data_IF_146592027913
#
_entry.id   IF_146592027913
#
_cell.length_a   1.000
_cell.length_b   1.000
_cell.length_c   1.000
_cell.angle_alpha   90.00
_cell.angle_beta   90.00
_cell.angle_gamma   90.00
#
_symmetry.space_group_name_H-M   'P 1'
#
loop_
_entity.id
_entity.type
_entity.pdbx_description
1 polymer ?
#
# COMPACT_ATOMS: atom_id res chain seq x y z
N UNK A 1 -16.58 -0.55 11.32
CA UNK A 1 -17.81 -0.22 10.55
C UNK A 1 -17.68 -1.49 9.32
N UNK A 2 -18.38 -2.43 8.97
CA UNK A 2 -18.03 -3.81 8.07
C UNK A 2 -18.39 -3.03 6.56
N UNK A 3 -17.59 -3.47 5.84
CA UNK A 3 -17.66 -2.91 4.53
C UNK A 3 -18.43 -3.84 3.77
N UNK A 4 -19.43 -3.86 2.35
CA UNK A 4 -19.92 -5.12 1.85
C UNK A 4 -18.20 -4.97 0.64
N UNK A 5 -17.45 -6.25 0.81
CA UNK A 5 -16.74 -6.70 -0.34
C UNK A 5 -17.29 -6.45 -1.57
N UNK A 6 -15.93 -6.69 -2.37
CA UNK A 6 -16.65 -6.41 -4.29
C UNK A 6 -15.90 -7.61 -4.62
N UNK A 7 -16.67 -8.22 -5.95
CA UNK A 7 -16.17 -9.10 -6.73
C UNK A 7 -15.78 -8.49 -7.40
N UNK A 8 -13.92 -9.15 -7.89
CA UNK A 8 -13.11 -8.25 -8.74
C UNK A 8 -13.42 -8.89 -10.41
N UNK A 9 -14.05 -9.93 -10.25
CA UNK A 9 -14.34 -10.71 -11.35
C UNK A 9 -15.05 -9.64 -12.51
N UNK A 10 -14.40 -9.43 -13.56
CA UNK A 10 -14.76 -8.14 -14.71
C UNK A 10 -14.78 -6.77 -14.22
N UNK A 11 -14.25 -6.26 -13.09
CA UNK A 11 -13.89 -5.20 -12.78
C UNK A 11 -12.38 -4.63 -13.22
N UNK A 12 -11.97 -3.23 -13.31
CA UNK A 12 -11.18 -2.62 -14.05
C UNK A 12 -10.26 -2.47 -12.74
N UNK A 13 -8.72 -2.76 -12.27
CA UNK A 13 -7.66 -2.45 -11.54
C UNK A 13 -6.44 -2.03 -11.85
N UNK A 14 -6.28 -1.01 -11.35
CA UNK A 14 -4.76 -0.39 -11.53
C UNK A 14 -3.76 -0.39 -9.97
N UNK A 15 -2.92 -0.69 -10.47
CA UNK A 15 -1.73 -1.25 -9.32
C UNK A 15 -0.08 -0.39 -9.39
N UNK A 16 -0.13 0.40 -8.64
CA UNK A 16 0.96 0.64 -8.68
C UNK A 16 2.42 0.24 -8.37
N UNK A 17 3.71 0.47 -8.94
CA UNK A 17 4.65 -0.06 -8.29
C UNK A 17 4.44 -1.99 -9.16
N UNK A 18 4.02 -2.22 -10.13
CA UNK A 18 3.58 -3.64 -10.20
C UNK A 18 4.49 -4.45 -11.42
N UNK A 19 6.13 -4.17 -11.30
CA UNK A 19 6.40 -4.55 -12.70
C UNK A 19 7.62 -5.20 -11.47
N UNK A 20 6.90 -5.33 -10.41
CA UNK A 20 8.32 -6.74 -9.36
C UNK A 20 7.10 -6.92 -8.08
N UNK A 21 7.97 -7.67 -7.42
CA UNK A 21 7.36 -7.94 -6.05
C UNK A 21 6.20 -8.15 -5.60
N UNK A 22 5.60 -7.50 -4.83
CA UNK A 22 4.16 -7.31 -4.35
C UNK A 22 3.02 -6.87 -5.47
N UNK A 23 3.57 -5.79 -6.13
CA UNK A 23 2.73 -5.08 -6.81
C UNK A 23 2.26 -6.01 -8.11
N UNK A 24 3.46 -6.52 -8.63
CA UNK A 24 3.17 -7.15 -9.70
C UNK A 24 2.70 -8.84 -9.40
N UNK A 25 2.55 -9.65 -8.13
CA UNK A 25 1.62 -10.66 -7.34
C UNK A 25 0.50 -10.18 -7.41
N UNK A 26 -0.41 -9.00 -7.02
CA UNK A 26 -1.26 -8.42 -7.13
C UNK A 26 -1.80 -8.10 -8.23
N UNK A 27 -1.53 -7.61 -9.11
CA UNK A 27 -1.97 -7.37 -10.78
C UNK A 27 -1.82 -9.03 -11.39
N UNK A 28 -0.96 -9.94 -11.37
CA UNK A 28 -1.30 -10.84 -11.75
C UNK A 28 -2.15 -11.59 -11.42
N UNK A 29 -2.77 -11.27 -9.86
CA UNK A 29 -3.91 -12.25 -9.19
C UNK A 29 -4.79 -11.52 -9.53
N UNK A 30 -4.95 -10.47 -9.67
CA UNK A 30 -6.31 -9.52 -10.13
C UNK A 30 -6.75 -10.02 -11.52
N UNK A 31 -5.85 -9.98 -12.54
CA UNK A 31 -5.83 -10.96 -13.91
C UNK A 31 -6.45 -11.89 -13.82
N UNK A 32 -5.59 -12.69 -12.99
CA UNK A 32 -5.76 -14.41 -13.00
C UNK A 32 -7.42 -14.58 -12.16
N UNK A 33 -8.19 -13.50 -11.56
CA UNK A 33 -9.08 -13.45 -11.49
C UNK A 33 -10.80 -12.47 -12.17
N UNK A 34 -10.13 -12.77 -13.22
CA UNK A 34 -11.44 -12.01 -14.22
C UNK A 34 -11.11 -10.47 -14.55
N UNK A 35 -9.95 -9.41 -13.95
CA UNK A 35 -9.97 -8.47 -13.90
C UNK A 35 -9.44 -8.21 -14.94
N UNK A 36 -9.31 -6.59 -15.56
CA UNK A 36 -8.85 -6.06 -16.57
C UNK A 36 -7.58 -4.92 -15.55
N UNK A 37 -6.94 -4.90 -16.08
CA UNK A 37 -5.82 -4.38 -15.23
C UNK A 37 -4.29 -3.88 -15.79
N UNK A 38 -4.41 -2.37 -14.92
CA UNK A 38 -3.07 -1.53 -15.86
C UNK A 38 -2.13 -1.77 -14.95
N UNK A 39 -0.99 -2.04 -15.35
CA UNK A 39 0.36 -2.32 -14.93
C UNK A 39 1.34 -0.92 -14.70
N UNK A 40 0.87 -0.10 -13.50
CA UNK A 40 1.89 0.73 -13.37
C UNK A 40 3.09 0.94 -12.55
N UNK A 41 4.47 1.30 -13.33
CA UNK A 41 5.83 1.22 -12.34
C UNK A 41 6.56 2.38 -13.26
N UNK A 42 7.66 2.78 -12.31
CA UNK A 42 8.43 3.93 -12.92
C UNK A 42 9.48 3.25 -13.96
N UNK A 43 9.26 1.87 -13.72
CA UNK A 43 10.21 1.69 -14.87
C UNK A 43 9.24 1.11 -16.41
N UNK A 44 8.94 1.96 -17.33
CA UNK A 44 7.89 1.50 -18.26
C UNK A 44 8.32 0.06 -19.13
N UNK A 45 9.47 -0.12 -19.44
CA UNK A 45 9.56 -1.05 -20.08
C UNK A 45 9.15 -2.72 -19.06
N UNK A 46 9.31 -2.62 -18.15
CA UNK A 46 9.04 -3.42 -16.94
C UNK A 46 7.61 -3.88 -16.66
N UNK A 47 7.12 -2.57 -16.70
CA UNK A 47 5.39 -2.54 -16.46
C UNK A 47 4.74 -3.39 -18.29
N UNK A 48 5.14 -2.91 -19.16
CA UNK A 48 4.85 -3.32 -20.67
C UNK A 48 5.49 -5.20 -20.46
N UNK A 49 6.34 -5.40 -19.85
CA UNK A 49 6.69 -6.67 -20.16
C UNK A 49 5.50 -7.67 -19.07
N UNK A 50 5.49 -7.00 -17.86
CA UNK A 50 4.40 -7.83 -16.99
C UNK A 50 2.95 -7.82 -17.67
N UNK A 51 2.40 -6.93 -18.62
CA UNK A 51 1.37 -6.70 -18.75
C UNK A 51 1.18 -7.45 -19.79
N UNK A 52 2.23 -7.81 -20.77
CA UNK A 52 2.24 -8.64 -21.78
C UNK A 52 2.13 -9.89 -21.16
N UNK A 53 2.89 -10.34 -20.68
CA UNK A 53 2.90 -11.66 -19.52
C UNK A 53 1.52 -12.36 -18.95
N UNK A 54 0.83 -11.33 -18.92
CA UNK A 54 -0.74 -11.11 -18.48
C UNK A 54 -1.71 -11.56 -19.81
N UNK A 55 -1.59 -10.85 -21.05
CA UNK A 55 -1.93 -11.09 -22.48
C UNK A 55 -1.36 -11.97 -22.67
N UNK A 56 -0.71 -12.80 -22.52
CA UNK A 56 -0.47 -14.14 -23.09
C UNK A 56 -1.05 -15.15 -21.97
N UNK A 57 -0.99 -14.81 -20.69
CA UNK A 57 -1.57 -16.26 -20.00
C UNK A 57 -3.17 -15.77 -20.12
N UNK A 58 -3.88 -15.03 -21.69
CA UNK A 58 -5.32 -15.00 -21.54
C UNK A 58 -6.10 -13.55 -20.68
N UNK A 59 -5.23 -12.86 -20.25
CA UNK A 59 -5.89 -11.63 -19.34
C UNK A 59 -5.74 -10.43 -20.38
N UNK A 60 -6.50 -9.57 -19.78
CA UNK A 60 -6.50 -7.67 -20.40
C UNK A 60 -5.56 -7.07 -19.42
N UNK A 61 -4.65 -6.45 -20.14
CA UNK A 61 -3.73 -5.63 -19.22
C UNK A 61 -3.21 -5.00 -20.57
N UNK A 62 -2.76 -3.39 -19.27
CA UNK A 62 -1.79 -2.43 -20.44
C UNK A 62 -0.73 -2.44 -19.28
N UNK A 63 0.55 -2.06 -20.04
CA UNK A 63 1.46 -1.54 -19.40
C UNK A 63 1.60 0.21 -19.11
N UNK A 64 2.01 0.88 -18.16
CA UNK A 64 2.08 2.62 -18.34
C UNK A 64 3.37 2.47 -17.04
N UNK A 65 4.15 3.61 -17.55
CA UNK A 65 5.33 4.40 -17.00
C UNK A 65 4.56 5.43 -15.89
N UNK A 66 4.75 5.40 -14.97
CA UNK A 66 4.19 6.30 -13.58
C UNK A 66 5.17 6.69 -12.76
N UNK A 67 5.77 7.78 -12.33
CA UNK A 67 6.37 8.13 -10.94
C UNK A 67 5.24 9.05 -10.12
N UNK A 68 4.86 7.70 -9.10
CA UNK A 68 3.46 8.01 -8.40
C UNK A 68 4.30 9.87 -7.51
N UNK A 69 5.20 10.23 -7.24
CA UNK A 69 5.66 11.14 -6.95
C UNK A 69 5.19 12.94 -7.37
N UNK A 70 4.64 12.56 -8.72
CA UNK A 70 4.22 13.61 -10.01
C UNK A 70 2.67 13.57 -9.85
N UNK A 71 2.09 13.84 -9.33
CA UNK A 71 0.74 14.02 -9.55
C UNK A 71 -0.05 14.01 -10.90
N UNK A 72 0.68 14.78 -11.64
CA UNK A 72 0.34 14.81 -13.29
C UNK A 72 0.93 13.65 -13.40
N UNK A 73 2.03 12.97 -13.37
CA UNK A 73 1.73 11.53 -13.81
C UNK A 73 0.52 10.30 -13.12
N UNK A 74 0.34 10.92 -12.31
CA UNK A 74 -0.72 9.91 -11.63
C UNK A 74 -2.26 10.33 -12.35
N UNK A 75 -2.33 11.48 -12.40
CA UNK A 75 -3.30 12.06 -13.56
C UNK A 75 -3.68 11.42 -14.62
N UNK A 76 -2.52 11.59 -15.57
CA UNK A 76 -2.33 10.73 -16.51
C UNK A 76 -2.36 9.07 -16.81
N UNK A 77 -1.93 8.56 -15.36
CA UNK A 77 -1.98 6.97 -15.55
C UNK A 77 -3.40 6.50 -15.33
N UNK A 78 -4.46 7.88 -14.40
CA UNK A 78 -5.56 7.75 -14.27
C UNK A 78 -6.52 8.00 -15.94
N UNK A 79 -6.41 8.32 -16.70
CA UNK A 79 -6.68 8.98 -17.86
C UNK A 79 -6.36 7.54 -18.69
N UNK A 80 -5.54 7.36 -18.98
CA UNK A 80 -4.88 6.00 -19.81
C UNK A 80 -5.99 4.67 -19.29
N UNK A 81 -6.04 4.62 -17.85
CA UNK A 81 -6.61 3.58 -17.83
C UNK A 81 -8.14 3.84 -17.73
N UNK A 82 -8.46 4.86 -17.63
CA UNK A 82 -10.43 5.49 -18.04
C UNK A 82 -10.39 5.05 -19.59
N UNK A 83 -9.56 5.52 -20.03
CA UNK A 83 -9.17 5.39 -22.36
C UNK A 83 -9.19 4.08 -22.19
N UNK A 84 -8.19 3.25 -21.68
CA UNK A 84 -8.57 1.56 -21.95
C UNK A 84 -9.82 0.92 -21.68
N UNK A 85 -10.56 0.98 -20.21
CA UNK A 85 -11.53 0.34 -19.92
C UNK A 85 -12.45 0.98 -19.77
N UNK A 86 -12.79 2.42 -20.17
CA UNK A 86 -14.11 2.93 -20.09
C UNK A 86 -14.56 3.03 -18.34
N UNK A 87 -13.93 2.51 -17.60
CA UNK A 87 -14.15 2.62 -15.81
C UNK A 87 -13.22 1.99 -15.36
N UNK A 88 -13.01 2.55 -14.30
CA UNK A 88 -11.91 2.28 -13.05
C UNK A 88 -12.73 1.45 -11.71
N UNK A 89 -12.48 0.78 -11.18
CA UNK A 89 -13.05 -0.21 -9.99
C UNK A 89 -12.30 -0.03 -8.90
N UNK A 90 -10.91 -0.38 -8.91
CA UNK A 90 -9.80 -0.98 -8.17
C UNK A 90 -8.34 -0.18 -8.30
N UNK A 91 -8.06 0.75 -6.74
CA UNK A 91 -7.27 1.00 -7.10
C UNK A 91 -5.99 0.54 -6.03
N UNK A 92 -4.49 -0.34 -6.27
CA UNK A 92 -4.19 -0.85 -5.78
C UNK A 92 -2.68 0.37 -5.30
N UNK A 93 -2.33 0.84 -4.44
CA UNK A 93 -1.38 2.12 -3.97
C UNK A 93 -0.44 1.00 -3.52
N UNK A 94 0.84 0.35 -4.13
CA UNK A 94 1.89 -0.79 -4.09
C UNK A 94 2.72 -0.09 -3.70
N UNK A 95 3.06 1.20 -5.16
CA UNK A 95 4.72 1.52 -5.08
C UNK A 95 5.19 1.88 -3.86
N UNK A 96 6.45 1.44 -3.39
CA UNK A 96 7.34 1.83 -2.51
C UNK A 96 8.65 1.32 -2.40
N UNK A 97 9.25 2.49 -1.27
CA UNK A 97 10.98 2.06 -1.06
C UNK A 97 11.41 1.85 0.15
N UNK A 98 12.39 1.20 0.47
CA UNK A 98 12.97 1.18 1.87
C UNK A 98 14.12 1.90 1.58
N UNK A 99 14.19 2.39 3.21
CA UNK A 99 15.67 3.13 3.84
C UNK A 99 15.50 2.55 4.81
N UNK A 100 16.91 2.08 4.67
CA UNK A 100 17.40 1.34 6.43
C UNK A 100 18.56 1.96 6.77
N UNK A 101 19.05 1.48 8.25
CA UNK A 101 20.14 2.19 8.62
C UNK A 101 19.70 2.64 10.26
N UNK A 102 20.55 2.73 11.55
CA UNK A 102 20.64 3.75 11.97
C UNK A 102 20.10 4.95 11.89
N UNK A 103 19.35 5.33 12.76
CA UNK A 103 18.61 6.86 12.88
C UNK A 103 19.32 7.37 12.78
N UNK A 104 20.68 7.92 13.16
CA UNK A 104 21.45 8.59 13.13
C UNK A 104 22.17 9.14 12.11
N UNK A 105 22.92 7.85 11.26
CA UNK A 105 23.10 8.19 10.29
C UNK A 105 21.62 8.33 8.81
N UNK A 106 20.72 8.48 9.11
CA UNK A 106 19.68 8.82 7.55
C UNK A 106 20.32 10.41 7.12
N UNK A 107 20.33 10.39 5.98
CA UNK A 107 20.46 12.02 5.58
C UNK A 107 18.90 12.18 4.97
N UNK A 108 18.89 13.51 5.63
CA UNK A 108 17.77 14.60 5.47
C UNK A 108 17.12 13.83 3.81
N UNK A 109 17.60 13.64 2.85
CA UNK A 109 17.25 13.53 1.34
C UNK A 109 16.73 12.16 1.25
N UNK A 110 17.53 11.07 2.03
CA UNK A 110 16.70 9.83 2.06
C UNK A 110 15.28 9.46 2.80
N UNK A 111 15.37 10.54 3.66
CA UNK A 111 13.94 10.35 4.46
C UNK A 111 13.07 11.01 3.40
N UNK A 112 13.29 12.62 2.93
CA UNK A 112 12.53 12.93 2.07
C UNK A 112 11.85 12.00 1.05
N UNK A 113 13.25 11.67 -0.11
CA UNK A 113 12.88 10.22 -1.14
C UNK A 113 12.00 9.02 -0.27
N UNK A 114 12.12 8.92 0.88
CA UNK A 114 10.88 7.84 1.70
C UNK A 114 9.82 8.41 1.79
N UNK A 115 9.47 10.00 2.05
CA UNK A 115 8.25 10.60 1.82
C UNK A 115 7.46 10.76 1.02
N UNK A 116 8.10 10.87 -0.35
CA UNK A 116 7.56 11.39 -1.61
C UNK A 116 7.05 10.25 -2.17
N UNK A 117 7.92 9.00 -2.54
CA UNK A 117 7.14 7.68 -2.67
C UNK A 117 6.08 6.99 -1.38
N UNK A 118 6.47 6.83 -0.78
CA UNK A 118 5.83 5.47 0.61
C UNK A 118 4.31 6.82 0.72
N UNK A 119 4.43 8.07 0.78
CA UNK A 119 3.57 8.93 1.63
C UNK A 119 2.46 9.83 0.66
N UNK A 120 3.36 10.88 0.18
CA UNK A 120 2.73 11.55 -1.29
C UNK A 120 2.23 10.94 -2.22
N UNK A 121 3.19 9.99 -2.90
CA UNK A 121 2.54 9.05 -3.38
C UNK A 121 1.51 8.11 -3.83
N UNK A 122 1.47 7.99 -2.56
CA UNK A 122 0.13 6.87 -1.75
C UNK A 122 -1.04 8.17 -1.97
N UNK A 123 -0.59 8.99 -1.38
CA UNK A 123 -1.78 10.48 -1.06
C UNK A 123 -2.22 10.68 -2.82
N UNK A 124 -1.27 11.22 -3.35
CA UNK A 124 -1.50 11.21 -5.45
C UNK A 124 -2.89 10.29 -5.66
N UNK A 125 -1.95 8.81 -5.65
CA UNK A 125 -2.98 7.89 -5.69
C UNK A 125 -4.21 7.51 -5.14
N UNK A 126 -4.50 8.16 -4.08
CA UNK A 126 -5.80 8.05 -3.57
C UNK A 126 -6.59 9.04 -3.67
N UNK A 127 -5.55 10.44 -4.11
CA UNK A 127 -6.57 11.44 -4.28
C UNK A 127 -7.38 11.93 -5.34
N UNK A 128 -6.39 11.09 -6.65
CA UNK A 128 -6.92 11.19 -8.22
C UNK A 128 -8.03 10.44 -8.15
N UNK A 129 -7.98 9.24 -7.50
CA UNK A 129 -8.88 7.76 -7.86
C UNK A 129 -9.84 7.95 -7.09
N UNK A 130 -9.73 8.63 -6.00
CA UNK A 130 -10.88 8.59 -4.87
C UNK A 130 -11.95 9.96 -5.53
N UNK A 131 -11.33 11.33 -6.00
CA UNK A 131 -12.16 12.11 -6.50
C UNK A 131 -13.36 11.03 -7.93
N UNK A 132 -12.28 10.48 -8.84
CA UNK A 132 -12.94 9.85 -10.12
C UNK A 132 -13.92 8.65 -9.47
N UNK A 133 -13.14 7.78 -8.98
CA UNK A 133 -14.93 6.68 -8.32
C UNK A 133 -15.53 7.26 -7.61
N UNK A 134 -15.95 8.78 -6.91
CA UNK A 134 -16.97 9.89 -5.86
C UNK A 134 -17.94 9.99 -7.70
N UNK A 135 -17.04 10.47 -8.96
CA UNK A 135 -18.09 11.05 -9.45
C UNK A 135 -18.47 9.71 -10.76
N UNK A 136 -17.64 9.03 -10.62
CA UNK A 136 -18.26 7.65 -11.05
C UNK A 136 -19.45 6.97 -11.07
N UNK A 137 -19.53 7.02 -9.47
CA UNK A 137 -20.46 6.22 -8.82
C UNK A 137 -19.94 4.65 -8.73
N UNK A 138 -21.28 3.78 -7.77
CA UNK A 138 -21.22 2.42 -7.88
C UNK A 138 -19.87 2.00 -7.12
N UNK A 139 -19.57 1.07 -6.98
CA UNK A 139 -18.53 -0.01 -6.30
C UNK A 139 -17.51 0.28 -6.68
N UNK A 140 -16.47 0.97 -5.53
CA UNK A 140 -14.98 1.25 -6.11
C UNK A 140 -14.58 0.77 -4.73
N UNK A 141 -13.11 0.43 -5.02
CA UNK A 141 -11.92 0.28 -3.84
C UNK A 141 -10.42 0.64 -3.46
N UNK A 142 -10.00 0.74 -2.93
CA UNK A 142 -8.76 1.94 -2.87
C UNK A 142 -8.00 0.53 -1.80
N UNK A 143 -6.77 0.00 -2.11
CA UNK A 143 -6.19 -1.07 -1.11
C UNK A 143 -4.57 -0.44 -1.08
N UNK A 144 -4.41 0.34 -0.08
CA UNK A 144 -3.20 1.36 0.17
C UNK A 144 -1.77 -0.45 0.60
N UNK A 145 -0.62 -0.31 0.16
CA UNK A 145 0.15 -0.84 0.83
C UNK A 145 1.24 -0.56 1.70
N UNK A 146 0.61 -1.03 3.29
CA UNK A 146 1.00 -0.26 4.42
C UNK A 146 2.29 -1.67 4.59
N UNK A 147 2.67 -1.98 5.97
CA UNK A 147 3.72 -2.99 6.44
C UNK A 147 2.67 -3.46 7.75
N UNK A 148 3.45 -5.13 8.20
CA UNK A 148 2.57 -5.19 9.29
C UNK A 148 3.42 -4.16 10.23
N UNK A 149 4.45 -3.36 10.13
CA UNK A 149 5.05 -2.52 11.08
C UNK A 149 4.13 -1.26 11.17
N UNK A 150 2.90 -1.15 10.51
CA UNK A 150 2.47 -0.20 10.57
C UNK A 150 1.49 -0.41 11.62
N UNK A 151 0.82 -1.76 12.38
CA UNK A 151 0.08 -2.19 13.52
C UNK A 151 1.35 -2.58 14.10
N UNK A 152 2.14 -3.44 13.98
CA UNK A 152 2.60 -4.31 14.99
C UNK A 152 3.91 -3.62 15.54
N UNK A 153 5.05 -3.97 16.35
CA UNK A 153 6.06 -3.07 17.13
C UNK A 153 6.93 -2.45 16.22
N UNK A 154 8.35 -1.46 16.43
CA UNK A 154 9.19 -0.85 16.14
C UNK A 154 10.30 -1.96 15.35
N UNK A 155 11.22 -1.96 14.48
CA UNK A 155 12.34 -2.73 14.49
C UNK A 155 13.37 -1.94 14.51
N UNK A 156 14.49 -1.88 15.04
CA UNK A 156 15.98 -1.24 14.84
C UNK A 156 16.49 -1.29 13.22
N UNK A 157 16.98 0.08 13.12
CA UNK A 157 17.03 0.12 11.31
C UNK A 157 16.37 0.68 10.20
N UNK A 158 14.87 0.67 10.85
CA UNK A 158 14.04 0.62 9.89
C UNK A 158 12.92 1.92 10.27
N UNK A 159 13.67 3.13 11.31
CA UNK A 159 12.69 4.45 11.53
C UNK A 159 11.69 4.66 10.29
N UNK A 160 12.89 5.19 9.60
CA UNK A 160 12.17 6.17 8.56
C UNK A 160 11.08 5.18 7.63
N UNK A 161 11.30 4.09 7.21
CA UNK A 161 10.29 3.31 6.63
C UNK A 161 9.28 3.05 7.51
N UNK A 162 9.28 2.84 8.52
CA UNK A 162 8.00 2.65 9.58
C UNK A 162 7.50 3.72 9.73
N UNK A 163 7.96 5.30 10.00
CA UNK A 163 7.17 6.13 10.13
C UNK A 163 6.53 6.60 8.66
N UNK A 164 6.64 5.89 7.45
CA UNK A 164 6.04 6.29 6.41
C UNK A 164 4.52 5.36 6.78
N UNK A 165 5.11 4.08 7.05
CA UNK A 165 3.99 3.35 6.94
C UNK A 165 3.06 3.20 8.12
N UNK A 166 3.28 4.28 9.25
CA UNK A 166 2.19 4.15 10.01
C UNK A 166 1.16 5.43 9.52
N UNK A 167 2.16 6.48 8.52
CA UNK A 167 1.07 7.46 7.71
C UNK A 167 0.32 6.78 6.44
N UNK A 168 0.83 5.64 6.10
CA UNK A 168 0.03 4.78 5.45
C UNK A 168 -1.31 4.70 6.11
N UNK A 169 -1.26 3.69 7.23
CA UNK A 169 -1.89 3.58 8.02
C UNK A 169 -3.31 4.59 8.28
N UNK A 170 -2.68 5.44 8.93
CA UNK A 170 -3.23 6.98 9.74
C UNK A 170 -4.36 7.79 8.33
N UNK A 171 -3.54 7.82 6.90
CA UNK A 171 -4.23 7.99 5.92
C UNK A 171 -5.59 7.11 5.75
N UNK A 172 -5.48 5.70 5.37
CA UNK A 172 -6.70 5.07 4.74
C UNK A 172 -7.56 4.91 5.92
N UNK A 173 -7.00 5.15 7.05
CA UNK A 173 -8.27 5.10 8.13
C UNK A 173 -9.14 6.72 8.02
N UNK A 174 -8.35 6.96 8.25
CA UNK A 174 -9.13 8.76 7.63
C UNK A 174 -9.75 8.72 6.45
N UNK A 175 -9.32 7.86 5.38
CA UNK A 175 -10.17 8.39 4.58
C UNK A 175 -11.60 7.28 4.10
N UNK A 176 -11.07 5.86 4.53
CA UNK A 176 -12.09 4.79 5.27
C UNK A 176 -13.07 6.11 6.03
N UNK A 177 -13.00 6.81 6.99
CA UNK A 177 -13.83 7.33 7.50
C UNK A 177 -14.81 8.46 7.24
N UNK A 178 -14.12 9.12 6.21
CA UNK A 178 -14.87 10.03 5.09
C UNK A 178 -15.44 9.59 4.01
N UNK A 179 -15.15 8.80 3.34
CA UNK A 179 -15.53 8.21 2.20
C UNK A 179 -16.25 6.62 2.05
N UNK A 180 -16.02 5.75 3.41
CA UNK A 180 -16.70 4.49 3.46
C UNK A 180 -17.93 4.23 2.97
N UNK A 181 -18.69 5.12 2.95
CA UNK A 181 -19.87 4.63 2.91
C UNK A 181 -20.36 5.06 0.64
N UNK A 182 -19.41 5.47 0.35
CA UNK A 182 -18.66 5.58 -1.34
C UNK A 182 -18.20 4.37 -2.17
N UNK A 183 -16.74 4.44 -0.68
CA UNK A 183 -15.87 3.23 -1.68
C UNK A 183 -14.83 2.59 -0.65
N UNK A 184 -14.56 1.30 -0.86
CA UNK A 184 -14.41 0.77 -0.15
C UNK A 184 -12.74 0.71 -0.32
N UNK A 185 -12.17 0.50 1.22
CA UNK A 185 -10.71 0.86 1.85
C UNK A 185 -10.62 -0.74 2.52
N UNK A 186 -9.25 -0.76 1.88
CA UNK A 186 -8.26 -2.11 2.52
C UNK A 186 -6.55 -1.12 2.96
N UNK A 187 -6.28 -1.77 3.85
CA UNK A 187 -4.87 -2.07 4.29
C UNK A 187 -4.24 -3.13 4.16
N UNK A 188 -3.14 -3.38 2.79
CA UNK A 188 -1.91 -4.62 3.39
C UNK A 188 -1.35 -4.29 4.49
N UNK A 189 -1.01 -5.30 5.01
CA UNK A 189 0.16 -5.19 6.19
C UNK A 189 0.57 -7.03 5.96
N UNK A 190 1.99 -6.15 4.81
CA UNK A 190 3.01 -7.42 4.52
C UNK A 190 3.69 -7.48 5.56
N UNK A 191 4.49 -8.64 6.20
CA UNK A 191 5.42 -9.08 6.85
C UNK A 191 6.44 -9.12 5.61
N UNK A 192 8.03 -10.51 5.36
CA UNK A 192 8.98 -10.54 5.00
C UNK A 192 8.43 -10.89 3.51
N UNK A 193 8.51 -10.39 2.36
CA UNK A 193 7.71 -10.97 1.16
C UNK A 193 8.93 -11.00 0.35
N UNK A 194 9.14 -12.23 -0.64
CA UNK A 194 10.56 -12.23 -2.13
C UNK A 194 10.01 -10.54 -3.23
N UNK A 195 10.82 -9.80 -2.57
CA UNK A 195 10.77 -8.49 -3.28
C UNK A 195 12.43 -7.82 -3.72
N UNK A 196 12.04 -7.12 -5.08
CA UNK A 196 13.22 -6.36 -4.67
C UNK A 196 13.27 -4.59 -3.73
N UNK A 197 12.73 -4.65 -2.77
CA UNK A 197 12.28 -3.53 -1.53
C UNK A 197 13.71 -3.01 -1.58
N UNK A 198 14.43 -4.07 -0.72
CA UNK A 198 15.80 -3.87 0.00
C UNK A 198 16.53 -3.49 -1.24
N UNK A 199 16.62 -3.24 -2.45
CA UNK A 199 17.22 -2.83 -3.68
C UNK A 199 16.46 -1.34 -4.06
N UNK A 200 15.81 -0.98 -3.41
CA UNK A 200 14.97 -0.29 -4.35
C UNK A 200 15.85 1.19 -4.10
N UNK A 201 16.68 1.52 -3.27
CA UNK A 201 17.98 2.61 -3.99
C UNK A 201 18.50 2.93 -5.37
N UNK A 202 18.40 1.48 -6.58
CA UNK A 202 18.20 1.74 -7.89
C UNK A 202 17.64 2.78 -8.62
N UNK A 203 16.40 2.85 -7.86
CA UNK A 203 15.65 3.83 -8.71
C UNK A 203 15.70 5.37 -7.88
N UNK A 204 16.34 5.73 -6.92
CA UNK A 204 16.63 7.10 -6.07
C UNK A 204 17.54 8.30 -7.55
N UNK A 205 16.44 8.62 -7.57
CA UNK A 205 16.89 10.02 -8.45
C UNK A 205 17.85 10.80 -8.03
N UNK A 206 18.71 11.51 -9.03
CA UNK A 206 19.85 12.30 -8.14
C UNK A 206 19.63 13.70 -7.54
N UNK A 207 18.41 13.60 -7.62
CA UNK A 207 17.96 15.37 -6.59
C UNK A 207 17.72 14.78 -5.26
N UNK A 208 17.81 13.16 -5.29
CA UNK A 208 17.66 12.90 -3.75
C UNK A 208 18.98 12.09 -3.01
N UNK A 209 20.35 12.21 -4.01
CA UNK A 209 21.67 11.59 -3.81
C UNK A 209 21.68 10.88 -4.80
N UNK A 210 21.09 10.47 -5.81
CA UNK A 210 21.46 9.22 -6.61
C UNK A 210 20.98 7.91 -6.41
N UNK A 211 21.31 7.24 -7.24
CA UNK A 211 21.02 5.39 -6.98
C UNK A 211 22.26 4.95 -5.72
N UNK A 212 21.85 4.27 -4.83
CA UNK A 212 22.81 3.27 -4.24
C UNK A 212 22.49 1.86 -3.76
N UNK A 213 23.27 1.09 -3.63
CA UNK A 213 23.56 -0.21 -3.27
C UNK A 213 22.64 -0.73 -2.00
N UNK A 214 21.83 -1.27 -2.25
CA UNK A 214 20.96 -1.87 -0.77
C UNK A 214 21.08 -3.11 0.29
N UNK A 215 20.43 -3.17 0.89
CA UNK A 215 21.12 -3.86 1.75
C UNK A 215 21.04 -5.37 1.32
N UNK A 216 22.35 -6.15 1.12
CA UNK A 216 22.44 -6.99 0.26
C UNK A 216 21.76 -8.62 1.59
N UNK A 217 22.08 -8.58 2.64
CA UNK A 217 21.58 -9.12 3.86
C UNK A 217 19.98 -9.27 3.84
N UNK A 218 19.83 -8.52 3.82
CA UNK A 218 18.17 -8.08 4.21
C UNK A 218 16.99 -9.14 2.69
N UNK A 219 18.14 -8.42 1.67
CA UNK A 219 17.80 -9.30 -0.05
C UNK A 219 17.77 -10.44 0.58
N UNK A 220 18.93 -11.21 0.73
CA UNK A 220 18.98 -12.73 0.66
C UNK A 220 18.40 -13.63 1.63
N UNK A 221 18.03 -12.42 3.02
CA UNK A 221 17.42 -13.27 3.76
C UNK A 221 15.88 -12.99 3.41
N UNK A 222 15.61 -12.16 2.71
CA UNK A 222 13.53 -12.27 1.81
C UNK A 222 13.77 -12.83 0.62
N UNK A 223 14.72 -12.73 0.24
CA UNK A 223 14.52 -14.35 -0.83
C UNK A 223 14.79 -15.42 -0.61
N UNK A 224 15.37 -15.76 0.45
CA UNK A 224 15.06 -17.19 1.13
C UNK A 224 13.66 -17.81 1.95
N UNK A 225 13.85 -17.05 2.68
CA UNK A 225 12.19 -17.13 3.72
C UNK A 225 11.00 -16.17 3.64
N UNK A 226 10.80 -15.28 2.53
CA UNK A 226 9.96 -14.11 2.22
C UNK A 226 8.69 -15.54 1.62
N UNK A 227 7.90 -14.61 1.77
CA UNK A 227 6.59 -15.26 1.19
C UNK A 227 6.56 -15.10 -0.37
N UNK A 228 5.70 -15.86 -0.94
CA UNK A 228 5.90 -15.79 -2.74
C UNK A 228 5.00 -14.56 -2.34
N UNK A 229 5.43 -13.47 -3.67
CA UNK A 229 4.58 -12.46 -3.87
C UNK A 229 3.08 -12.65 -4.94
N UNK A 230 3.01 -14.09 -5.22
CA UNK A 230 1.70 -14.48 -5.45
C UNK A 230 0.50 -14.49 -4.80
N UNK A 231 1.22 -15.46 -3.78
CA UNK A 231 0.44 -15.11 -2.57
C UNK A 231 -0.37 -14.39 -1.67
N UNK A 232 0.96 -12.93 -1.83
CA UNK A 232 0.42 -11.78 -1.03
C UNK A 232 -0.93 -11.52 -2.20
N UNK A 233 -1.00 -11.79 -3.61
CA UNK A 233 -1.68 -11.47 -3.70
C UNK A 233 -3.22 -12.11 -4.24
N UNK A 234 -3.33 -13.02 -3.96
CA UNK A 234 -4.25 -14.33 -3.69
C UNK A 234 -5.31 -13.79 -2.15
N UNK A 235 -4.02 -13.17 -1.41
CA UNK A 235 -4.94 -12.33 0.12
C UNK A 235 -5.56 -11.34 -0.07
N UNK A 236 -4.61 -10.34 -1.06
CA UNK A 236 -5.61 -9.30 -1.91
C UNK A 236 -6.77 -9.16 -2.45
N UNK A 237 -6.80 -10.35 -3.49
CA UNK A 237 -7.71 -10.58 -3.83
C UNK A 237 -9.06 -11.10 -2.93
N UNK A 238 -8.70 -12.24 -2.00
CA UNK A 238 -9.53 -12.51 -1.13
C UNK A 238 -10.21 -11.19 -0.13
N UNK A 239 -9.57 -10.06 0.02
CA UNK A 239 -9.71 -9.60 1.02
C UNK A 239 -10.35 -8.17 0.55
N UNK A 240 -10.70 -8.15 -0.41
CA UNK A 240 -11.28 -7.02 -1.50
C UNK A 240 -12.60 -7.21 -1.85
N UNK A 241 -12.76 -8.86 -2.27
CA UNK A 241 -13.87 -9.64 -2.26
C UNK A 241 -14.99 -10.11 -0.38
N UNK A 242 -14.24 -9.73 0.27
CA UNK A 242 -14.27 -10.21 2.28
C UNK A 242 -14.84 -9.02 2.18
N UNK A 243 -14.09 -7.54 1.86
CA UNK A 243 -14.67 -6.58 2.50
C UNK A 243 -13.51 -6.21 3.49
N UNK A 244 -12.75 -6.89 3.45
CA UNK A 244 -11.71 -6.85 4.99
C UNK A 244 -10.85 -5.53 4.57
N UNK A 245 -10.93 -4.50 5.39
CA UNK A 245 -10.38 -3.43 5.82
C UNK A 245 -8.42 -4.18 5.85
N UNK A 246 -8.78 -5.18 7.06
CA UNK A 246 -6.74 -5.05 7.30
C UNK A 246 -6.69 -6.40 6.43
N UNK A 247 -5.57 -6.80 5.45
CA UNK A 247 -5.31 -7.81 4.67
C UNK A 247 -4.16 -8.32 5.56
N UNK A 248 -3.55 -9.12 6.24
CA UNK A 248 -2.72 -9.55 6.93
C UNK A 248 -2.11 -10.95 6.03
N UNK A 249 -0.40 -10.88 6.32
CA UNK A 249 -0.06 -12.26 4.98
C UNK A 249 0.88 -12.53 6.20
N UNK A 250 0.73 -12.40 7.42
CA UNK A 250 1.41 -13.41 8.40
C UNK A 250 0.48 -13.46 9.58
N UNK A 251 0.22 -14.40 10.18
CA UNK A 251 -0.53 -14.49 11.25
C UNK A 251 -0.31 -14.65 12.55
N UNK A 252 1.60 -14.63 13.06
CA UNK A 252 2.06 -14.69 13.78
C UNK A 252 2.38 -12.86 14.08
N UNK A 253 1.83 -12.06 13.60
CA UNK A 253 1.83 -10.58 13.74
C UNK A 253 0.44 -10.27 14.88
N UNK A 254 -0.62 -11.36 15.21
CA UNK A 254 -1.36 -11.74 16.18
C UNK A 254 -0.68 -10.92 17.80
N UNK A 255 0.55 -11.88 17.99
CA UNK A 255 1.22 -11.51 19.28
C UNK A 255 1.29 -10.02 19.60
N UNK A 256 2.41 -9.58 18.58
CA UNK A 256 2.99 -8.49 18.44
C UNK A 256 1.84 -6.81 18.32
N UNK A 257 0.70 -7.52 17.50
CA UNK A 257 -0.44 -6.65 17.54
C UNK A 257 -0.96 -6.48 19.20
N UNK A 258 -1.08 -7.65 19.89
CA UNK A 258 -1.95 -7.69 21.09
C UNK A 258 -1.03 -7.04 22.16
N UNK A 259 0.84 -6.72 22.01
CA UNK A 259 1.38 -6.95 23.08
C UNK A 259 1.41 -5.42 22.75
N UNK A 260 1.43 -4.69 21.64
CA UNK A 260 1.33 -3.14 21.60
C UNK A 260 0.49 -2.44 21.95
N UNK A 261 -1.03 -2.81 21.37
CA UNK A 261 -2.10 -2.18 22.35
C UNK A 261 -2.29 -2.66 23.89
N UNK A 262 -2.02 -3.96 24.45
CA UNK A 262 -1.99 -3.96 26.04
C UNK A 262 -0.92 -3.16 26.58
N UNK A 263 0.48 -2.89 26.01
CA UNK A 263 1.43 -1.54 26.62
C UNK A 263 0.37 -0.55 26.94
N UNK A 264 -0.53 0.22 25.42
CA UNK A 264 -1.04 1.18 25.60
C UNK A 264 -2.28 1.10 26.60
N UNK A 265 -2.92 0.28 26.70
CA UNK A 265 -4.19 0.38 27.48
C UNK A 265 -3.89 0.08 29.17
N UNK A 266 -2.39 -0.76 29.29
CA UNK A 266 -2.03 -1.08 31.02
C UNK A 266 -1.50 0.94 31.73
N UNK A 267 -1.03 1.38 30.54
CA UNK A 267 -0.35 2.91 30.46
C UNK A 267 -1.87 3.79 30.90
N UNK A 268 -2.32 3.13 30.21
CA UNK A 268 -4.16 4.51 30.08
C UNK A 268 -4.41 4.34 31.18
N UNK A 269 -4.48 3.05 31.93
CA UNK A 269 -5.02 2.44 33.28
C UNK A 269 -4.41 2.97 34.46
N UNK A 270 -3.40 2.93 34.50
CA UNK A 270 -1.97 3.55 35.60
C UNK A 270 -2.45 5.10 35.69
N UNK A 271 -2.50 5.66 34.26
CA UNK A 271 -2.48 6.84 34.50
C UNK A 271 -3.62 7.36 35.09
N UNK A 272 -5.38 6.78 34.53
CA UNK A 272 -6.57 7.12 35.02
C UNK A 272 -6.85 6.27 35.50
N UNK A 273 -6.74 5.28 36.95
CA UNK A 273 -7.22 4.33 37.94
C UNK A 273 -8.34 4.44 38.39
N UNK A 274 -8.87 5.67 38.42
CA UNK A 274 -10.18 6.24 39.00
C UNK A 274 -11.51 6.56 36.98
N UNK A 275 -11.00 6.13 36.59
CA UNK A 275 -11.56 6.29 34.80
C UNK A 275 -11.79 7.81 34.42
N UNK A 276 -12.63 8.15 33.35
CA UNK A 276 -12.30 9.06 32.53
C UNK A 276 -13.67 9.93 34.21
N UNK A 277 -13.18 11.51 33.99
CA UNK A 277 -13.58 12.31 34.92
C UNK A 277 -15.09 13.12 34.12
N UNK A 278 -15.83 13.75 34.56
CA UNK A 278 -17.08 15.04 34.23
C UNK A 278 -16.82 15.32 32.91
N UNK A 279 -15.44 16.65 32.62
CA UNK A 279 -14.88 16.93 32.06
C UNK A 279 -14.42 16.27 30.72
N UNK A 280 -13.65 14.73 30.67
CA UNK A 280 -13.71 14.26 29.56
C UNK A 280 -14.67 13.51 29.62
N UNK A 281 -16.14 13.27 30.40
CA UNK A 281 -16.87 13.14 29.39
C UNK A 281 -17.55 14.02 28.21
N UNK A 282 -17.31 15.30 28.31
CA UNK A 282 -17.56 16.71 27.46
C UNK A 282 -17.23 16.69 26.27
N UNK A 283 -15.92 15.69 26.26
CA UNK A 283 -15.29 16.29 24.86
C UNK A 283 -15.54 15.34 23.51
N UNK A 284 -16.30 14.04 23.58
CA UNK A 284 -16.35 13.44 22.70
C UNK A 284 -17.23 13.82 21.70
N UNK A 285 -18.03 15.10 21.97
CA UNK A 285 -19.06 15.88 20.84
C UNK A 285 -18.56 16.72 20.30
N UNK A 286 -17.60 16.67 19.99
CA UNK A 286 -16.49 17.48 18.98
C UNK A 286 -15.88 17.18 17.98
N UNK A 287 -15.30 15.54 18.12
CA UNK A 287 -15.05 14.80 17.19
C UNK A 287 -16.69 14.18 16.43
#
# INVERSE_FOLDING_TARGET
MTQTGMDVRGKAAVVTGAASGIGRGIVSRLAAAGARVVVADVQPDRAEAVAHAIMDAGGEAIGVGCDVRDIGQVEALADRAWDAFGRVDILCNNAGVAILGPSLDVAPHDLRWSFEVNVFGMWNGSQVFLRRFVDQGGPAWICNTGSHHSIAGPYKGLAVYIMTKHAVLGMTDSLRTEFGDQVGFSILCPGSVRTDLWDSGRNRPDEFGGSFEGDTRRRDASASAGLDPMFVGDLVVKGINAGDFYIFTHPQDEELIEGRYREQIETLKRQWPDGPTEVHRLTPKLL
#
